data_IF_728594448670
#
_entry.id   IF_728594448670
#
_cell.length_a   1.000
_cell.length_b   1.000
_cell.length_c   1.000
_cell.angle_alpha   90.00
_cell.angle_beta   90.00
_cell.angle_gamma   90.00
#
_symmetry.space_group_name_H-M   'P 1'
#
loop_
_entity.id
_entity.type
_entity.pdbx_description
1 polymer ?
#
# COMPACT_ATOMS: atom_id res chain seq x y z
N UNK A 1 4.96 -12.25 2.98
CA UNK A 1 5.21 -11.48 1.64
C UNK A 1 3.99 -11.02 1.04
N UNK A 2 3.20 -9.65 1.02
CA UNK A 2 2.20 -9.53 0.36
C UNK A 2 1.74 -9.87 -1.03
N UNK A 3 1.13 -10.95 -1.23
CA UNK A 3 1.37 -11.41 -2.58
C UNK A 3 0.35 -10.26 -3.84
N UNK A 4 1.04 -10.09 -4.24
CA UNK A 4 0.06 -9.64 -5.78
C UNK A 4 -1.06 -9.73 -6.26
N UNK A 5 -0.88 -11.85 -6.45
CA UNK A 5 -1.95 -11.96 -6.65
C UNK A 5 -3.26 -11.76 -5.90
N UNK A 6 -3.20 -11.66 -4.66
CA UNK A 6 -4.32 -11.08 -3.91
C UNK A 6 -4.59 -9.70 -3.49
N UNK A 7 -3.91 -8.83 -4.82
CA UNK A 7 -4.51 -7.14 -5.14
C UNK A 7 -5.18 -7.28 -6.57
N UNK A 8 -6.09 -7.03 -6.89
CA UNK A 8 -7.12 -6.79 -7.98
C UNK A 8 -7.47 -4.99 -8.63
N UNK A 9 -6.48 -5.22 -9.66
CA UNK A 9 -6.04 -3.74 -10.59
C UNK A 9 -7.53 -3.14 -10.75
N UNK A 10 -8.14 -4.35 -11.06
CA UNK A 10 -9.73 -3.46 -11.91
C UNK A 10 -10.11 -3.25 -10.50
N UNK A 11 -9.83 -4.25 -9.08
CA UNK A 11 -10.99 -3.47 -7.68
C UNK A 11 -10.27 -1.92 -7.59
N UNK A 12 -8.83 -1.53 -7.69
CA UNK A 12 -8.16 -0.66 -7.40
C UNK A 12 -9.01 0.50 -8.01
N UNK A 13 -8.84 0.13 -9.45
CA UNK A 13 -9.47 1.14 -10.42
C UNK A 13 -10.67 1.51 -10.03
N UNK A 14 -11.68 1.04 -9.34
CA UNK A 14 -13.15 1.18 -8.73
C UNK A 14 -12.95 2.01 -7.11
N UNK A 15 -12.20 1.54 -6.55
CA UNK A 15 -12.41 1.48 -4.97
C UNK A 15 -11.36 1.16 -4.55
N UNK A 16 -10.80 1.99 -3.52
CA UNK A 16 -9.88 1.84 -1.87
C UNK A 16 -9.62 0.19 -1.92
N UNK A 17 -8.56 -0.43 -2.17
CA UNK A 17 -8.13 -1.47 -1.39
C UNK A 17 -6.94 -1.19 -0.42
N UNK A 18 -7.53 -1.72 0.59
CA UNK A 18 -7.10 -1.78 1.90
C UNK A 18 -6.53 -3.27 2.91
N UNK A 19 -5.52 -3.08 3.23
CA UNK A 19 -5.26 -4.51 3.65
C UNK A 19 -4.12 -4.04 5.51
N UNK A 20 -3.75 -5.42 5.69
CA UNK A 20 -2.51 -4.91 6.22
C UNK A 20 -1.64 -6.50 6.34
N UNK A 21 -0.12 -5.95 7.31
CA UNK A 21 0.50 -7.14 6.90
C UNK A 21 1.50 -7.08 8.43
N UNK A 22 1.38 -7.40 9.34
CA UNK A 22 2.49 -7.43 10.43
C UNK A 22 2.70 -6.66 11.75
N UNK A 23 1.67 -5.71 11.56
CA UNK A 23 2.07 -4.22 11.76
C UNK A 23 2.12 -3.13 11.28
N UNK A 24 1.80 -3.29 9.68
CA UNK A 24 2.13 -2.52 8.72
C UNK A 24 0.11 -2.52 7.93
N UNK A 25 -0.44 -1.18 7.90
CA UNK A 25 -1.32 -1.45 6.82
C UNK A 25 -1.17 -0.05 5.64
N UNK A 26 -1.90 -1.12 4.65
CA UNK A 26 -2.08 -0.22 3.75
C UNK A 26 -3.05 0.32 2.96
N UNK A 27 -3.12 0.77 1.91
CA UNK A 27 -4.64 1.80 1.08
C UNK A 27 -3.87 1.37 -0.78
N UNK A 28 -4.38 1.03 -1.26
CA UNK A 28 -3.83 1.52 -3.02
C UNK A 28 -5.46 1.95 -3.31
N UNK A 29 -5.48 3.27 -4.89
CA UNK A 29 -6.03 3.84 -5.18
C UNK A 29 -6.00 4.31 -6.05
N UNK A 30 -6.69 4.20 -6.84
CA UNK A 30 -6.75 5.22 -8.50
C UNK A 30 -6.89 6.42 -7.99
N UNK A 31 -6.06 6.84 -8.37
CA UNK A 31 -5.63 8.87 -9.04
C UNK A 31 -6.24 9.46 -10.37
N UNK A 32 -5.49 10.05 -10.68
CA UNK A 32 -5.88 10.43 -12.27
C UNK A 32 -5.54 9.51 -13.29
N UNK A 33 -4.24 9.35 -13.13
CA UNK A 33 -3.65 8.17 -13.90
C UNK A 33 -2.44 7.25 -13.47
N UNK A 34 -3.06 6.90 -12.11
CA UNK A 34 -1.80 5.98 -11.44
C UNK A 34 -2.23 5.93 -10.04
N UNK A 35 -1.48 4.42 -9.77
CA UNK A 35 -1.69 3.83 -8.78
C UNK A 35 -1.58 4.52 -7.40
N UNK A 36 -1.87 5.37 -5.97
CA UNK A 36 -1.64 5.96 -5.29
C UNK A 36 -1.49 4.89 -4.29
N UNK A 37 -0.11 4.32 -3.57
CA UNK A 37 -0.12 3.75 -2.86
C UNK A 37 -0.20 4.03 -1.29
N UNK A 38 -0.34 4.00 -0.32
CA UNK A 38 0.42 4.50 1.29
C UNK A 38 0.05 2.94 2.13
N UNK A 39 1.38 3.42 2.96
CA UNK A 39 1.49 2.98 4.43
C UNK A 39 2.00 3.62 5.16
N UNK A 40 1.35 2.92 6.89
CA UNK A 40 1.54 3.63 8.07
C UNK A 40 1.01 2.45 9.43
N UNK A 41 1.61 2.60 9.87
CA UNK A 41 1.32 1.59 11.29
C UNK A 41 0.36 1.82 11.88
N UNK A 42 0.25 0.83 12.66
CA UNK A 42 -1.08 0.52 13.62
C UNK A 42 -1.09 1.37 14.81
N UNK A 43 -2.36 1.09 15.37
CA UNK A 43 -3.30 0.30 15.33
C UNK A 43 -4.40 0.98 14.08
N UNK A 44 -4.48 2.68 13.78
CA UNK A 44 -5.71 3.49 13.54
C UNK A 44 -5.81 3.03 11.85
N UNK A 45 -7.14 3.29 11.80
CA UNK A 45 -7.08 3.18 10.09
C UNK A 45 -6.69 4.36 9.05
N UNK A 46 -6.95 4.59 7.94
CA UNK A 46 -6.02 5.79 7.08
C UNK A 46 -6.76 7.13 7.09
N UNK A 47 -8.22 7.42 8.05
CA UNK A 47 -8.79 8.44 8.39
C UNK A 47 -8.25 9.15 10.06
N UNK A 48 -8.00 8.58 10.61
CA UNK A 48 -7.29 8.61 12.34
C UNK A 48 -6.24 8.35 12.49
N UNK A 49 -4.97 8.02 11.39
CA UNK A 49 -3.98 8.33 11.23
C UNK A 49 -3.78 9.47 10.81
N UNK A 50 -2.31 10.10 11.49
CA UNK A 50 -1.90 11.71 11.33
C UNK A 50 -1.58 11.20 9.77
N UNK A 51 -0.70 12.39 9.33
CA UNK A 51 -0.49 12.53 7.54
C UNK A 51 1.40 12.22 7.66
N UNK A 52 1.57 12.91 8.25
CA UNK A 52 3.02 12.62 9.16
C UNK A 52 3.75 11.24 9.37
N UNK A 53 2.56 10.07 9.73
CA UNK A 53 3.29 8.61 9.50
C UNK A 53 2.32 8.16 8.41
N UNK A 54 1.87 8.78 7.11
CA UNK A 54 1.64 8.31 6.17
C UNK A 54 3.13 8.31 5.50
N UNK A 55 3.23 6.91 4.65
CA UNK A 55 4.12 7.08 3.59
C UNK A 55 3.18 6.76 2.30
N UNK A 56 3.48 7.37 1.21
CA UNK A 56 2.60 8.01 -0.27
C UNK A 56 4.00 7.52 -1.07
N UNK A 57 3.27 6.38 -2.02
CA UNK A 57 4.48 6.83 -3.56
C UNK A 57 3.24 6.12 -4.03
N UNK A 58 3.50 6.37 -5.66
CA UNK A 58 2.68 6.70 -7.01
C UNK A 58 3.04 5.77 -7.99
N UNK A 59 2.82 5.06 -8.67
CA UNK A 59 2.91 3.78 -9.81
C UNK A 59 1.57 4.16 -10.96
N UNK A 60 2.45 3.59 -12.26
CA UNK A 60 1.38 3.72 -13.26
C UNK A 60 0.36 2.80 -13.14
N UNK A 61 -0.71 3.49 -13.79
CA UNK A 61 -1.83 2.35 -13.89
C UNK A 61 -2.24 1.40 -14.80
N UNK A 62 -1.42 0.34 -15.02
CA UNK A 62 -0.78 0.06 -15.20
C UNK A 62 -0.89 -1.70 -14.24
N UNK A 63 -0.98 -2.98 -15.07
CA UNK A 63 -0.56 -4.02 -14.30
C UNK A 63 1.12 -4.07 -13.99
N UNK A 64 1.72 -3.90 -14.37
CA UNK A 64 3.34 -3.56 -14.33
C UNK A 64 3.71 -2.78 -12.98
N UNK A 65 2.98 -1.28 -12.46
CA UNK A 65 2.68 -0.39 -12.34
C UNK A 65 2.19 -1.24 -10.64
N UNK A 66 0.83 -1.89 -11.03
CA UNK A 66 0.73 -3.03 -9.88
C UNK A 66 1.38 -3.50 -9.54
N UNK A 67 2.32 -4.29 -10.19
CA UNK A 67 3.47 -5.40 -9.72
C UNK A 67 4.22 -4.46 -8.81
N UNK A 68 4.74 -3.25 -9.38
CA UNK A 68 6.05 -2.81 -8.63
C UNK A 68 5.26 -2.11 -7.14
N UNK A 69 4.03 -1.58 -7.08
CA UNK A 69 3.36 -1.04 -5.96
C UNK A 69 3.55 -2.45 -4.58
N UNK A 70 3.27 -3.48 -5.23
CA UNK A 70 3.34 -4.50 -3.95
C UNK A 70 4.89 -4.78 -4.11
N UNK A 71 6.03 -5.04 -5.22
CA UNK A 71 7.29 -5.03 -4.52
C UNK A 71 7.66 -3.81 -3.40
N UNK A 72 6.88 -2.52 -3.60
CA UNK A 72 7.41 -1.33 -2.80
C UNK A 72 6.51 -1.67 -1.11
N UNK A 73 5.28 -2.05 -1.28
CA UNK A 73 4.71 -2.34 -0.37
C UNK A 73 5.56 -3.63 1.08
N UNK A 74 6.48 -4.66 0.07
CA UNK A 74 7.01 -5.36 0.43
C UNK A 74 8.31 -5.23 1.28
N UNK A 75 8.99 -3.72 0.40
CA UNK A 75 10.00 -3.39 0.62
C UNK A 75 9.96 -2.49 1.68
N UNK A 76 9.00 -1.65 2.01
CA UNK A 76 8.16 -0.96 3.27
C UNK A 76 8.25 -1.56 4.26
N UNK A 77 7.73 -2.80 4.48
CA UNK A 77 7.80 -3.48 5.42
C UNK A 77 8.82 -3.99 6.28
N UNK A 78 9.84 -4.34 4.97
CA UNK A 78 11.16 -4.90 5.43
C UNK A 78 11.64 -3.87 6.26
N UNK A 79 11.88 -2.42 5.70
CA UNK A 79 12.49 -1.34 5.88
C UNK A 79 11.98 -0.62 7.06
N UNK A 80 11.18 -0.94 7.67
CA UNK A 80 9.95 0.27 8.27
C UNK A 80 9.23 -0.47 9.37
N UNK A 81 8.92 -1.87 8.89
CA UNK A 81 7.80 -2.34 9.98
C UNK A 81 8.34 -3.62 10.51
N UNK A 82 9.16 -4.22 10.07
CA UNK A 82 9.90 -5.56 10.50
C UNK A 82 10.73 -5.22 12.03
N UNK A 83 10.35 -5.62 13.10
CA UNK A 83 10.58 -5.90 14.46
C UNK A 83 12.13 -6.45 13.73
N UNK A 84 13.29 -5.85 14.07
CA UNK A 84 14.47 -6.15 14.23
C UNK A 84 14.48 -6.87 15.68
N UNK A 85 14.99 -7.59 15.92
CA UNK A 85 15.00 -8.20 17.62
C UNK A 85 16.70 -7.90 18.11
#
# INVERSE_FOLDING_TARGET
MIESAKISLNFVKKEPFTGSYKGMRYRLHKGEDEIVTTVWPEPFCYEKTADELKTVKKFELTPEGKEEAVKWLNEEYESHFVRKL
#
